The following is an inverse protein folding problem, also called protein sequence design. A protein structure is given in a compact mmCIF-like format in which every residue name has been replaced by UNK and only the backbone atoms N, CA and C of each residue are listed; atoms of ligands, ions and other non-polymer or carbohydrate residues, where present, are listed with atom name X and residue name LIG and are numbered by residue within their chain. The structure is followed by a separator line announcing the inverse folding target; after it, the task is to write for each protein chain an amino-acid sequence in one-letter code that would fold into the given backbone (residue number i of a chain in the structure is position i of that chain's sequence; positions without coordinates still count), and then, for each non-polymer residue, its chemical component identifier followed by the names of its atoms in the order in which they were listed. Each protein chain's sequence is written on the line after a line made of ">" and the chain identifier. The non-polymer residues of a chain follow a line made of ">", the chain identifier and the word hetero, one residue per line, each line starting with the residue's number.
data_IF_813689741204
#
_entry.id   IF_813689741204
#
_cell.length_a   1.000
_cell.length_b   1.000
_cell.length_c   1.000
_cell.angle_alpha   90.00
_cell.angle_beta   90.00
_cell.angle_gamma   90.00
#
_symmetry.space_group_name_H-M   'P 1'
#
loop_
_entity.id
_entity.type
_entity.pdbx_description
1 polymer ?
#
# COMPACT_ATOMS: atom_id res chain seq x y z
N UNK A 1 9.81 8.02 13.54
CA UNK A 1 9.05 7.40 13.43
C UNK A 1 8.70 7.75 11.91
N UNK A 2 8.06 6.82 10.98
CA UNK A 2 8.46 7.15 9.38
C UNK A 2 7.40 7.74 8.61
N UNK A 3 6.43 7.69 8.44
CA UNK A 3 5.22 7.76 7.42
C UNK A 3 5.66 7.89 6.41
N UNK A 4 4.73 7.70 5.73
CA UNK A 4 4.51 7.60 3.92
C UNK A 4 3.05 7.66 3.45
N UNK A 5 3.17 8.05 2.56
CA UNK A 5 1.38 8.70 1.38
C UNK A 5 1.72 7.48 0.49
N UNK A 6 0.93 6.55 0.31
CA UNK A 6 0.81 5.76 -0.87
C UNK A 6 -0.54 5.82 -1.65
N UNK A 7 -0.67 6.17 -3.20
CA UNK A 7 -1.90 5.93 -3.77
C UNK A 7 -2.41 4.58 -4.36
N UNK A 8 -3.32 4.04 -4.23
CA UNK A 8 -3.87 2.77 -4.11
C UNK A 8 -5.19 2.97 -4.79
N UNK A 9 -4.97 2.06 -5.93
CA UNK A 9 -6.96 2.10 -6.40
C UNK A 9 -7.91 1.89 -5.49
N UNK A 10 -9.24 2.17 -5.70
CA UNK A 10 -10.04 2.14 -4.79
C UNK A 10 -10.71 0.80 -4.66
N UNK A 11 -10.45 -0.59 -5.32
CA UNK A 11 -11.07 -1.41 -5.10
C UNK A 11 -10.31 -2.04 -4.17
N UNK A 12 -8.53 -1.90 -4.06
CA UNK A 12 -7.73 -2.79 -3.34
C UNK A 12 -7.35 -1.56 -1.67
N UNK A 13 -7.95 -0.85 -1.84
CA UNK A 13 -7.93 0.06 -0.78
C UNK A 13 -9.41 -0.60 -0.06
N UNK A 14 -10.37 -1.10 -0.61
CA UNK A 14 -11.90 -1.62 -0.10
C UNK A 14 -11.55 -2.98 0.97
N UNK A 15 -11.19 -3.67 0.54
CA UNK A 15 -9.95 -4.49 0.34
C UNK A 15 -8.74 -4.49 2.01
N UNK A 16 -8.40 -3.73 2.04
CA UNK A 16 -7.43 -3.32 3.31
C UNK A 16 -8.32 -2.54 4.19
N UNK A 17 -9.21 -1.84 3.95
CA UNK A 17 -10.36 -1.36 4.89
C UNK A 17 -11.50 -2.59 5.05
N UNK A 18 -11.97 -3.89 4.60
CA UNK A 18 -12.77 -4.83 5.19
C UNK A 18 -11.71 -5.48 5.74
N UNK A 19 -10.42 -5.72 5.62
CA UNK A 19 -9.06 -6.98 6.32
C UNK A 19 -8.83 -8.01 5.31
N UNK A 20 -9.54 -7.98 4.30
CA UNK A 20 -9.09 -9.26 3.00
C UNK A 20 -7.57 -8.83 3.01
N UNK A 21 -7.16 -7.87 2.41
CA UNK A 21 -5.89 -7.48 2.18
C UNK A 21 -5.16 -6.84 3.04
N UNK A 22 -3.85 -7.73 3.56
CA UNK A 22 -2.80 -7.47 4.62
C UNK A 22 -1.58 -7.13 4.25
N UNK A 23 -1.44 -7.44 2.80
CA UNK A 23 -0.19 -6.98 2.36
C UNK A 23 -0.30 -6.18 1.12
N UNK A 24 0.55 -4.43 1.55
CA UNK A 24 0.14 -3.85 -0.15
C UNK A 24 1.57 -4.01 -0.66
N UNK A 25 1.76 -4.24 -1.95
CA UNK A 25 3.06 -4.76 -2.78
C UNK A 25 3.31 -3.68 -3.54
N UNK A 26 4.59 -3.11 -3.45
CA UNK A 26 4.93 -2.16 -4.25
C UNK A 26 6.59 -2.73 -5.00
N UNK A 27 7.03 -1.94 -6.66
CA UNK A 27 8.02 -2.38 -6.89
C UNK A 27 9.33 -1.73 -6.56
N UNK A 28 9.08 -0.49 -5.56
CA UNK A 28 10.11 0.45 -5.16
C UNK A 28 10.34 0.21 -4.08
N UNK A 29 11.40 -0.06 -2.89
CA UNK A 29 11.39 -0.28 -1.38
C UNK A 29 12.00 1.11 -1.21
N UNK A 30 11.11 1.72 -0.15
CA UNK A 30 11.46 2.98 0.71
C UNK A 30 13.10 3.07 1.39
N UNK A 31 13.33 3.85 1.22
CA UNK A 31 15.14 4.21 1.87
C UNK A 31 14.86 4.39 3.74
N UNK A 32 13.77 4.76 3.97
CA UNK A 32 13.95 4.55 5.19
C UNK A 32 12.52 3.68 5.41
N UNK A 33 12.78 2.73 6.93
CA UNK A 33 11.08 1.62 6.61
C UNK A 33 10.52 2.55 7.45
N UNK A 34 9.31 2.63 6.95
CA UNK A 34 8.05 3.16 7.55
C UNK A 34 7.41 2.24 8.74
N UNK A 35 7.03 3.44 9.85
CA UNK A 35 5.94 2.41 10.26
C UNK A 35 4.56 2.39 10.63
N UNK A 36 4.40 3.82 9.17
CA UNK A 36 2.83 4.34 9.29
C UNK A 36 2.55 4.50 7.40
N UNK A 37 1.31 4.04 7.16
CA UNK A 37 1.24 4.61 5.72
C UNK A 37 -0.25 5.28 5.97
N UNK A 38 -0.19 6.45 4.97
CA UNK A 38 -1.53 7.04 4.56
C UNK A 38 -1.87 6.67 3.51
N UNK A 39 -3.27 6.51 3.50
CA UNK A 39 -3.59 5.33 2.28
C UNK A 39 -4.90 6.90 1.44
N UNK A 40 -4.20 7.66 0.31
CA UNK A 40 -5.03 7.88 -0.65
C UNK A 40 -5.91 7.32 -2.13
N UNK A 41 -6.87 7.52 -2.05
CA UNK A 41 -7.40 6.15 -2.89
C UNK A 41 -7.77 7.45 -4.31
N UNK A 42 -7.33 6.74 -5.27
CA UNK A 42 -7.26 7.38 -6.86
C UNK A 42 -8.38 7.60 -6.85
N UNK A 43 -8.72 8.09 -8.85
CA UNK A 43 -10.08 8.22 -9.09
C UNK A 43 -11.08 6.75 -8.82
N UNK A 44 -12.21 6.94 -8.33
CA UNK A 44 -13.11 8.00 -8.65
C UNK A 44 -12.99 9.11 -7.30
N UNK A 45 -12.34 8.15 -6.22
CA UNK A 45 -12.57 8.63 -4.64
C UNK A 45 -11.58 9.66 -4.83
N UNK A 46 -10.35 10.37 -5.08
CA UNK A 46 -9.18 10.95 -4.99
C UNK A 46 -9.47 11.62 -3.62
N UNK A 47 -9.16 11.28 -2.47
CA UNK A 47 -8.93 11.35 -1.05
C UNK A 47 -7.98 10.53 -0.31
N UNK A 48 -7.10 11.17 0.60
CA UNK A 48 -6.76 10.11 1.51
C UNK A 48 -8.03 9.80 2.64
N UNK A 49 -8.55 8.28 2.94
CA UNK A 49 -9.44 7.87 3.05
C UNK A 49 -8.79 6.97 4.68
N UNK A 50 -7.88 6.49 4.78
CA UNK A 50 -7.27 6.14 6.41
C UNK A 50 -5.94 5.98 6.66
N UNK A 51 -5.51 5.43 6.85
CA UNK A 51 -4.16 4.80 7.49
C UNK A 51 -3.98 3.34 8.02
N UNK A 52 -2.83 2.94 7.93
CA UNK A 52 -2.21 1.51 8.49
C UNK A 52 -1.05 1.43 8.93
N UNK A 53 -0.68 1.23 10.13
CA UNK A 53 0.80 0.29 10.64
C UNK A 53 0.89 -0.21 9.90
N UNK A 54 2.51 -0.30 9.54
CA UNK A 54 3.81 -1.42 9.20
C UNK A 54 4.17 -2.29 9.76
N UNK A 55 3.68 -3.62 10.22
CA UNK A 55 3.99 -4.34 10.80
C UNK A 55 5.08 -4.89 10.51
N UNK A 56 5.68 -5.51 9.47
CA UNK A 56 6.35 -5.99 9.02
C UNK A 56 6.89 -5.73 7.21
N UNK A 57 8.27 -5.79 6.65
CA UNK A 57 8.45 -5.48 5.00
C UNK A 57 9.22 -6.86 4.71
N UNK A 58 8.55 -7.13 3.94
CA UNK A 58 9.17 -8.43 3.17
C UNK A 58 9.55 -7.64 1.82
N UNK A 59 10.95 -8.25 1.28
CA UNK A 59 11.60 -7.61 0.55
C UNK A 59 12.36 -8.76 0.07
N UNK A 60 11.77 -9.22 -1.53
CA UNK A 60 12.29 -11.05 -1.61
C UNK A 60 11.76 -10.94 -3.20
N UNK A 61 12.43 -12.03 -3.89
CA UNK A 61 11.81 -12.48 -5.08
C UNK A 61 10.23 -12.58 -5.34
N UNK A 62 9.80 -12.02 -6.37
CA UNK A 62 8.33 -12.00 -6.55
C UNK A 62 7.55 -13.42 -5.90
N UNK A 63 7.99 -14.74 -6.59
CA UNK A 63 7.62 -15.82 -6.16
C UNK A 63 7.92 -16.30 -4.64
N UNK A 64 8.62 -15.83 -3.92
CA UNK A 64 8.90 -16.01 -2.42
C UNK A 64 7.93 -14.88 -1.65
N UNK A 65 7.98 -13.52 -2.13
CA UNK A 65 6.69 -12.89 -1.60
C UNK A 65 5.56 -13.25 -1.91
N UNK A 66 5.02 -14.09 -3.12
CA UNK A 66 3.97 -14.57 -3.12
C UNK A 66 3.46 -15.36 -2.44
N UNK A 67 4.42 -16.49 -2.30
CA UNK A 67 4.15 -17.72 -1.77
C UNK A 67 4.08 -17.30 0.32
N UNK A 68 4.57 -16.47 0.93
CA UNK A 68 4.10 -15.92 2.21
C UNK A 68 2.98 -15.23 2.41
N UNK A 69 2.71 -14.23 0.68
CA UNK A 69 1.73 -13.42 1.62
C UNK A 69 0.11 -13.89 0.82
N UNK A 70 0.13 -14.81 -0.28
CA UNK A 70 -1.22 -15.11 -1.23
C UNK A 70 -2.51 -14.93 -0.47
N UNK A 71 -2.21 -15.37 0.89
CA UNK A 71 -3.63 -16.02 1.13
C UNK A 71 -4.17 -14.73 2.34
N UNK A 72 -3.73 -13.52 2.25
CA UNK A 72 -3.82 -12.08 2.05
C UNK A 72 -4.07 -11.20 1.14
N UNK A 73 -3.23 -11.34 0.18
CA UNK A 73 -3.04 -10.44 -0.80
C UNK A 73 -3.74 -9.28 -1.41
N UNK A 74 -5.27 -9.66 -0.82
CA UNK A 74 -5.99 -9.02 -1.45
C UNK A 74 -6.39 -9.22 -3.59
N UNK A 75 -5.43 -10.00 -4.20
CA UNK A 75 -5.31 -10.23 -5.49
C UNK A 75 -4.80 -11.48 -5.65
N UNK A 76 -5.66 -11.74 -7.08
CA UNK A 76 -5.18 -13.33 -7.43
C UNK A 76 -3.84 -13.22 -7.89
N UNK A 77 -3.62 -14.29 -8.27
CA UNK A 77 -2.12 -15.11 -8.75
C UNK A 77 -1.82 -14.34 -9.93
N UNK A 78 -2.64 -14.15 -11.24
CA UNK A 78 -2.32 -13.62 -12.20
C UNK A 78 -1.82 -12.13 -12.01
N UNK A 79 -2.64 -11.27 -11.62
CA UNK A 79 -2.65 -10.03 -11.54
C UNK A 79 -1.59 -9.53 -10.69
N UNK A 80 -1.06 -10.09 -9.66
CA UNK A 80 0.33 -10.24 -9.17
C UNK A 80 1.15 -10.79 -10.13
N UNK A 81 1.48 -12.00 -10.98
CA UNK A 81 2.38 -11.69 -12.14
C UNK A 81 2.61 -10.52 -12.98
N UNK A 82 1.51 -10.70 -13.17
CA UNK A 82 1.55 -9.18 -14.45
C UNK A 82 1.87 -8.18 -13.44
N UNK A 83 1.51 -7.70 -12.65
CA UNK A 83 2.25 -6.39 -11.75
C UNK A 83 3.97 -6.31 -11.26
N UNK A 84 4.62 -7.96 -11.50
CA UNK A 84 5.75 -8.12 -10.62
C UNK A 84 6.65 -8.41 -12.21
N UNK A 85 6.00 -8.14 -13.43
CA UNK A 85 6.55 -8.98 -14.87
C UNK A 85 7.59 -8.00 -15.04
N UNK A 86 9.07 -8.68 -15.19
CA UNK A 86 10.39 -8.13 -15.37
C UNK A 86 10.95 -7.53 -14.35
N UNK A 87 10.15 -8.27 -13.04
CA UNK A 87 11.28 -7.55 -11.77
C UNK A 87 11.52 -8.70 -10.98
N UNK A 88 12.99 -8.22 -10.82
CA UNK A 88 13.51 -9.38 -9.68
C UNK A 88 13.38 -9.28 -7.97
N UNK A 89 12.28 -7.93 -7.46
CA UNK A 89 12.16 -8.15 -6.63
C UNK A 89 10.83 -7.25 -6.30
N UNK A 90 10.65 -7.92 -5.41
CA UNK A 90 9.03 -7.45 -4.79
C UNK A 90 8.83 -6.95 -3.20
N UNK A 91 8.21 -5.64 -3.17
CA UNK A 91 8.54 -5.08 -2.03
C UNK A 91 6.57 -5.35 -1.04
N UNK A 92 6.92 -6.28 -0.17
CA UNK A 92 5.24 -6.49 0.58
C UNK A 92 5.54 -5.65 2.23
N UNK A 93 4.56 -4.51 1.79
CA UNK A 93 4.46 -3.94 3.65
C UNK A 93 3.01 -4.35 3.96
N UNK A 94 3.49 -5.59 5.19
CA UNK A 94 2.42 -5.84 6.23
C UNK A 94 1.91 -4.95 7.24
N UNK A 95 0.42 -4.87 6.72
CA UNK A 95 -0.47 -3.24 7.33
C UNK A 95 -0.91 -4.31 8.69
N UNK A 96 -1.05 -3.31 9.65
CA UNK A 96 -1.68 -3.71 10.77
C UNK A 96 -2.31 -2.52 11.18
N UNK A 97 -3.31 -2.42 12.11
CA UNK A 97 -4.26 -1.61 12.83
C UNK A 97 -4.96 -0.47 12.00
N UNK A 98 -5.27 -0.99 10.86
CA UNK A 98 -5.88 -0.03 9.85
C UNK A 98 -7.37 0.75 10.55
N UNK A 99 -7.01 1.80 10.04
CA UNK A 99 -7.74 2.88 10.27
C UNK A 99 -8.47 3.58 8.99
N UNK A 100 -9.87 3.88 9.34
CA UNK A 100 -10.49 4.35 8.27
C UNK A 100 -10.90 5.45 8.55
N UNK A 101 -11.27 6.84 7.99
CA UNK A 101 -11.00 8.48 8.44
C UNK A 101 -13.02 7.94 8.11
N UNK A 102 -13.22 9.04 9.33
CA UNK A 102 -15.02 9.17 8.95
C UNK A 102 -14.93 10.48 7.60
N UNK A 103 -14.37 11.13 7.62
CA UNK A 103 -14.33 12.22 6.79
C UNK A 103 -12.87 12.15 5.88
N UNK A 104 -13.10 11.74 4.68
CA UNK A 104 -11.72 12.10 3.69
C UNK A 104 -11.14 13.28 3.97
N UNK A 105 -9.57 13.05 3.47
CA UNK A 105 -8.89 14.24 3.69
C UNK A 105 -8.50 14.30 2.22
N UNK A 106 -8.54 15.94 1.92
CA UNK A 106 -7.30 16.25 0.84
C UNK A 106 -6.24 16.29 0.98
N UNK A 107 -5.30 15.44 -0.22
CA UNK A 107 -3.67 15.48 0.06
C UNK A 107 -3.13 16.66 0.26
N UNK A 108 -3.33 18.06 -0.12
CA UNK A 108 -3.29 19.15 -0.32
C UNK A 108 -3.24 19.63 1.13
N UNK A 109 -3.74 18.71 2.36
CA UNK A 109 -3.44 18.76 3.80
C UNK A 109 -2.77 18.04 4.07
N UNK A 110 -2.28 17.59 4.23
CA UNK A 110 -0.49 16.61 3.71
C UNK A 110 0.95 17.00 3.47
N UNK A 111 0.30 18.06 2.56
CA UNK A 111 1.38 19.08 1.70
C UNK A 111 2.08 18.69 0.83
N UNK A 112 0.81 17.69 0.00
CA UNK A 112 1.04 16.64 -0.52
C UNK A 112 0.59 17.72 -2.32
N UNK A 113 1.36 17.98 -3.09
CA UNK A 113 0.01 18.47 -4.60
C UNK A 113 -0.59 17.73 -5.24
N UNK A 114 0.11 16.41 -5.94
CA UNK A 114 -0.90 15.15 -6.37
C UNK A 114 -0.35 13.78 -6.13
N UNK A 115 -1.29 13.23 -6.50
CA UNK A 115 -1.26 11.71 -6.02
C UNK A 115 0.14 10.99 -6.50
N UNK A 116 0.98 10.66 -5.27
CA UNK A 116 2.40 9.74 -5.40
C UNK A 116 2.14 8.55 -6.30
N UNK A 117 3.37 8.52 -7.44
CA UNK A 117 3.58 7.43 -8.19
C UNK A 117 3.64 6.01 -7.17
N UNK A 118 5.18 6.40 -6.54
CA UNK A 118 5.24 5.18 -5.56
C UNK A 118 5.26 5.89 -4.18
N UNK A 119 5.57 6.47 -3.52
CA UNK A 119 5.51 7.09 -2.28
C UNK A 119 6.11 8.37 -2.09
N UNK A 120 5.08 9.19 -1.03
CA UNK A 120 6.13 10.24 -0.61
C UNK A 120 6.29 10.39 0.97
N UNK A 121 7.46 10.86 1.41
CA UNK A 121 7.74 10.72 3.21
C UNK A 121 6.83 12.27 3.47
N UNK A 122 5.89 11.79 4.93
CA UNK A 122 4.98 12.99 5.33
C UNK A 122 5.73 13.12 6.84
#
# INVERSE_FOLDING_TARGET
>A
MCTILLSIHPEFVEKIMNGEKKFEFRKVITKKKPNKIIIYSTSPICKIIGEAEVEDILVDDPELVWNETKNFSGVNKEFYIEYFNDKEIAVAYKLKNVVKYEEPIMLKDYGVKSAPQSFVYV
#
